data_IF_873235260474
#
_entry.id   IF_873235260474
#
_cell.length_a   1.000
_cell.length_b   1.000
_cell.length_c   1.000
_cell.angle_alpha   90.00
_cell.angle_beta   90.00
_cell.angle_gamma   90.00
#
_symmetry.space_group_name_H-M   'P 1'
#
loop_
_entity.id
_entity.type
_entity.pdbx_description
1 polymer ?
#
# COMPACT_ATOMS: atom_id res chain seq x y z
N UNK A 1 -8.73 15.21 13.68
CA UNK A 1 -9.15 14.50 12.95
C UNK A 1 -10.38 13.84 13.00
N UNK A 2 -11.17 13.76 11.80
CA UNK A 2 -12.36 13.71 11.63
C UNK A 2 -12.36 11.78 12.10
N UNK A 3 -13.41 11.13 13.13
CA UNK A 3 -13.66 10.04 13.16
C UNK A 3 -14.08 8.89 11.95
N UNK A 4 -14.81 9.61 11.47
CA UNK A 4 -14.85 8.74 9.98
C UNK A 4 -13.51 8.46 8.99
N UNK A 5 -12.22 9.28 9.22
CA UNK A 5 -11.50 9.19 8.43
C UNK A 5 -10.39 7.86 9.16
N UNK A 6 -10.50 7.61 10.71
CA UNK A 6 -9.89 6.99 11.28
C UNK A 6 -10.53 5.30 10.83
N UNK A 7 -11.56 5.88 11.04
CA UNK A 7 -12.28 4.40 10.26
C UNK A 7 -11.93 3.84 9.17
N UNK A 8 -12.03 4.74 8.04
CA UNK A 8 -11.59 4.19 6.60
C UNK A 8 -10.22 3.54 6.77
N UNK A 9 -9.33 4.33 7.25
CA UNK A 9 -7.89 4.02 7.18
C UNK A 9 -8.24 2.83 7.94
N UNK A 10 -8.45 2.85 9.45
CA UNK A 10 -8.44 1.61 9.89
C UNK A 10 -8.57 0.13 8.68
N UNK A 11 -9.85 0.26 8.32
CA UNK A 11 -10.58 -0.74 7.29
C UNK A 11 -9.65 -0.81 5.86
N UNK A 12 -9.10 0.18 5.48
CA UNK A 12 -8.02 -0.21 4.56
C UNK A 12 -6.63 -0.72 4.38
N UNK A 13 -6.12 -0.38 6.23
CA UNK A 13 -5.44 -0.89 6.30
C UNK A 13 -5.37 -2.44 6.86
N UNK A 14 -6.79 -3.14 7.16
CA UNK A 14 -6.68 -4.48 7.53
C UNK A 14 -6.93 -4.95 5.97
N UNK A 15 -7.19 -4.44 4.94
CA UNK A 15 -7.00 -5.22 3.66
C UNK A 15 -6.13 -5.02 3.37
N UNK A 16 -5.36 -4.08 3.02
CA UNK A 16 -3.72 -4.39 3.07
C UNK A 16 -2.80 -5.29 3.60
N UNK A 17 -3.17 -5.53 4.82
CA UNK A 17 -2.77 -6.24 5.70
C UNK A 17 -2.76 -7.40 5.15
N UNK A 18 -3.79 -7.72 5.62
CA UNK A 18 -4.69 -9.41 4.27
C UNK A 18 -4.08 -9.39 3.61
N UNK A 19 -3.79 -8.78 2.80
CA UNK A 19 -3.54 -9.32 1.57
C UNK A 19 -1.99 -9.32 1.30
N UNK A 20 -1.44 -8.43 2.71
CA UNK A 20 0.14 -9.06 2.52
C UNK A 20 0.28 -10.86 3.45
N UNK A 21 -0.59 -10.66 4.35
CA UNK A 21 -1.01 -11.72 4.82
C UNK A 21 -1.36 -13.38 4.21
N UNK A 22 -1.80 -12.66 2.88
CA UNK A 22 -1.53 -13.61 1.39
C UNK A 22 -0.26 -14.44 0.92
N UNK A 23 0.07 -13.47 0.95
CA UNK A 23 1.52 -13.42 0.44
C UNK A 23 2.21 -14.51 1.42
N UNK A 24 2.45 -13.69 2.93
CA UNK A 24 3.21 -14.43 3.77
C UNK A 24 2.92 -16.11 3.76
N UNK A 25 1.53 -16.38 3.57
CA UNK A 25 0.54 -17.74 3.85
C UNK A 25 1.47 -18.59 2.17
N UNK A 26 1.53 -18.09 1.27
CA UNK A 26 2.05 -17.96 -0.12
C UNK A 26 3.61 -18.84 0.21
N UNK A 27 4.27 -18.07 1.15
CA UNK A 27 5.61 -18.37 1.49
C UNK A 27 6.07 -19.83 2.11
N UNK A 28 4.88 -19.87 3.23
CA UNK A 28 4.99 -21.23 4.12
C UNK A 28 4.20 -22.77 3.68
N UNK A 29 3.36 -21.99 2.54
CA UNK A 29 2.46 -22.92 1.82
C UNK A 29 2.32 -23.25 0.46
N UNK A 30 1.56 -23.85 -0.30
CA UNK A 30 1.37 -24.01 -1.88
C UNK A 30 -0.11 -22.93 -1.87
N UNK A 31 -0.60 -22.53 -2.74
CA UNK A 31 -2.05 -21.85 -3.05
C UNK A 31 -3.07 -22.83 -3.00
N UNK A 32 -2.58 -23.89 -3.41
CA UNK A 32 -3.64 -25.43 -3.61
C UNK A 32 -3.86 -26.08 -2.53
N UNK A 33 -3.56 -25.70 -1.13
CA UNK A 33 -3.07 -26.07 0.21
C UNK A 33 -4.59 -26.10 0.59
N UNK A 34 -4.96 -27.47 0.78
CA UNK A 34 -6.22 -27.58 1.29
C UNK A 34 -6.91 -27.51 3.01
N UNK A 35 -5.32 -26.88 3.66
CA UNK A 35 -5.46 -26.23 4.97
C UNK A 35 -6.32 -25.28 5.55
N UNK A 36 -7.16 -25.19 6.15
CA UNK A 36 -7.93 -23.84 6.76
C UNK A 36 -8.00 -22.83 6.62
N UNK A 37 -6.65 -22.31 7.31
CA UNK A 37 -6.06 -20.94 7.01
C UNK A 37 -6.22 -20.46 5.66
N UNK A 38 -5.53 -21.59 4.71
CA UNK A 38 -5.14 -21.17 3.51
C UNK A 38 -6.44 -20.75 2.93
N UNK A 39 -7.35 -21.34 2.70
CA UNK A 39 -8.79 -21.11 1.97
C UNK A 39 -9.57 -20.11 2.51
N UNK A 40 -8.95 -19.82 4.06
CA UNK A 40 -9.82 -18.31 4.29
C UNK A 40 -8.86 -16.88 3.38
N UNK A 41 -7.69 -17.12 3.99
CA UNK A 41 -7.07 -16.22 3.18
C UNK A 41 -7.35 -16.46 1.08
N UNK A 42 -7.71 -16.84 0.69
CA UNK A 42 -7.98 -16.91 -0.70
C UNK A 42 -9.35 -16.17 -0.85
N UNK A 43 -10.55 -16.72 -0.37
CA UNK A 43 -11.62 -16.27 -0.30
C UNK A 43 -11.65 -15.20 0.19
N UNK A 44 -11.03 -14.05 0.94
CA UNK A 44 -11.33 -13.11 1.74
C UNK A 44 -10.14 -11.78 0.79
N UNK A 45 -9.12 -12.28 0.12
CA UNK A 45 -8.51 -11.80 -0.99
C UNK A 45 -8.70 -11.84 -1.88
N UNK A 46 -9.40 -13.02 -3.03
CA UNK A 46 -9.70 -12.61 -4.42
C UNK A 46 -10.45 -11.98 -4.94
N UNK A 47 -11.61 -11.40 -3.98
CA UNK A 47 -12.59 -10.45 -4.23
C UNK A 47 -11.87 -8.97 -4.75
N UNK A 48 -10.84 -8.85 -3.75
CA UNK A 48 -9.57 -7.50 -4.01
C UNK A 48 -9.04 -7.76 -4.89
N UNK A 49 -8.39 -9.22 -5.08
CA UNK A 49 -7.20 -9.65 -6.24
C UNK A 49 -7.94 -8.88 -7.91
N UNK A 50 -9.50 -9.82 -7.93
CA UNK A 50 -9.96 -9.85 -9.27
C UNK A 50 -10.45 -7.99 -9.42
N UNK A 51 -10.59 -7.33 -8.30
CA UNK A 51 -11.01 -5.96 -8.92
C UNK A 51 -9.61 -5.82 -9.46
N UNK A 52 -8.22 -5.49 -9.66
CA UNK A 52 -7.57 -5.02 -9.93
C UNK A 52 -6.58 -5.70 -11.16
N UNK A 53 -7.53 -6.79 -11.15
CA UNK A 53 -7.28 -7.63 -12.65
C UNK A 53 -6.96 -7.00 -13.76
N UNK A 54 -7.38 -5.73 -13.97
CA UNK A 54 -7.25 -4.68 -15.40
C UNK A 54 -6.21 -4.31 -15.17
N UNK A 55 -5.62 -3.99 -14.08
CA UNK A 55 -4.25 -3.00 -13.73
C UNK A 55 -2.97 -3.85 -13.25
N UNK A 56 -3.11 -4.97 -12.93
CA UNK A 56 -2.05 -6.00 -12.78
C UNK A 56 -1.41 -6.15 -13.75
N UNK A 57 -0.27 -6.33 -13.84
CA UNK A 57 0.63 -6.75 -15.34
C UNK A 57 0.82 -7.73 -15.26
N UNK A 58 0.58 -8.48 -16.70
CA UNK A 58 0.62 -10.21 -17.11
C UNK A 58 2.07 -10.81 -16.46
N UNK A 59 3.08 -9.65 -16.70
CA UNK A 59 4.67 -10.38 -16.25
C UNK A 59 4.56 -10.64 -14.46
N UNK A 60 3.67 -10.25 -13.87
CA UNK A 60 4.19 -10.60 -11.97
C UNK A 60 3.53 -12.00 -12.12
N UNK A 61 4.16 -12.91 -11.47
CA UNK A 61 4.05 -13.87 -10.87
C UNK A 61 3.20 -14.05 -10.24
N UNK A 62 2.31 -15.22 -10.03
CA UNK A 62 0.72 -15.19 -9.37
C UNK A 62 1.13 -14.97 -7.66
N UNK A 63 1.55 -15.39 -6.99
CA UNK A 63 1.77 -15.34 -5.33
C UNK A 63 2.40 -14.24 -5.18
N UNK A 64 3.02 -12.52 -6.08
CA UNK A 64 3.15 -11.50 -5.90
C UNK A 64 1.82 -11.02 -6.26
N UNK A 65 0.94 -11.20 -6.74
CA UNK A 65 -0.16 -10.14 -7.15
C UNK A 65 -1.12 -10.05 -5.79
N UNK A 66 -1.24 -10.30 -4.84
CA UNK A 66 -1.80 -9.90 -3.72
C UNK A 66 -1.45 -8.93 -2.96
N UNK A 67 0.45 -8.99 -2.85
CA UNK A 67 1.38 -7.89 -2.30
C UNK A 67 1.62 -6.63 -3.49
N UNK A 68 1.42 -7.14 -4.56
CA UNK A 68 0.76 -5.81 -5.70
C UNK A 68 -0.50 -4.94 -5.25
N UNK A 69 -1.42 -5.48 -5.34
CA UNK A 69 -2.65 -4.62 -4.78
C UNK A 69 -2.98 -4.59 -3.72
N UNK A 70 -1.82 -4.63 -2.46
CA UNK A 70 -2.23 -4.13 -1.27
C UNK A 70 -0.92 -2.93 -1.30
N UNK A 71 0.21 -2.90 -2.27
CA UNK A 71 0.75 -1.37 -2.62
C UNK A 71 -0.13 -0.57 -2.58
N UNK A 72 -1.22 -0.84 -3.58
CA UNK A 72 -2.42 0.41 -3.80
C UNK A 72 -2.92 0.88 -2.90
N UNK A 73 -3.64 -0.06 -1.98
CA UNK A 73 -4.05 0.39 -0.94
C UNK A 73 -3.08 0.85 0.23
N UNK A 74 -2.23 0.73 0.05
CA UNK A 74 -0.88 1.74 0.88
C UNK A 74 -0.36 3.13 0.08
N UNK A 75 -0.47 3.30 -1.14
CA UNK A 75 -0.72 4.83 -1.71
C UNK A 75 -1.84 5.19 -1.72
N UNK A 76 -3.22 4.58 -1.38
CA UNK A 76 -4.50 5.20 -1.17
C UNK A 76 -4.61 6.02 0.03
N UNK A 77 -4.10 5.17 0.91
CA UNK A 77 -4.08 5.10 2.83
C UNK A 77 -2.92 6.74 2.78
N UNK A 78 -1.82 6.56 2.06
CA UNK A 78 -0.66 7.55 2.58
C UNK A 78 -0.48 8.74 1.55
N UNK A 79 -0.89 8.54 0.20
CA UNK A 79 -1.00 9.46 -0.51
C UNK A 79 -2.24 10.29 -1.06
N UNK A 80 -3.10 9.46 -1.58
CA UNK A 80 -4.32 9.74 -1.76
C UNK A 80 -5.22 10.73 -1.09
N UNK A 81 -5.55 10.19 0.79
CA UNK A 81 -6.66 10.34 1.40
C UNK A 81 -5.90 11.55 2.09
N UNK A 82 -4.29 11.90 2.63
CA UNK A 82 -4.18 12.93 3.00
C UNK A 82 -3.91 13.88 2.07
N UNK A 83 -4.06 13.88 0.56
CA UNK A 83 -3.88 14.84 0.00
C UNK A 83 -5.87 15.41 -0.57
N UNK A 84 -6.62 14.52 -0.58
CA UNK A 84 -8.19 15.05 -0.59
C UNK A 84 -8.73 15.32 0.87
N UNK A 85 -7.90 15.19 1.99
CA UNK A 85 -8.88 15.96 3.36
C UNK A 85 -7.39 17.09 3.40
N UNK A 86 -7.03 18.15 2.75
CA UNK A 86 -6.27 18.84 2.65
C UNK A 86 -5.41 18.92 3.94
N UNK A 87 -4.93 17.58 4.27
CA UNK A 87 -3.77 17.97 5.28
C UNK A 87 -2.09 18.20 4.64
N UNK A 88 -1.16 19.00 5.00
CA UNK A 88 -0.42 19.36 4.10
C UNK A 88 0.99 18.30 4.10
N UNK A 89 0.63 18.66 2.68
CA UNK A 89 1.55 17.50 2.10
C UNK A 89 3.37 17.89 2.28
N UNK A 90 3.57 18.54 3.04
CA UNK A 90 4.98 19.47 3.35
C UNK A 90 6.09 18.10 3.82
N UNK A 91 5.26 17.41 4.80
CA UNK A 91 6.06 16.43 5.30
C UNK A 91 6.71 15.36 4.93
N UNK A 92 6.19 14.68 3.46
CA UNK A 92 5.54 13.30 2.97
C UNK A 92 6.66 13.52 1.62
N UNK A 93 7.03 14.33 1.25
CA UNK A 93 7.27 14.40 -0.49
C UNK A 93 8.65 15.51 -0.73
N UNK A 94 8.87 16.50 0.50
CA UNK A 94 10.37 17.47 0.31
C UNK A 94 11.03 15.96 1.50
N UNK A 95 11.66 15.53 0.95
CA UNK A 95 12.69 14.74 1.13
C UNK A 95 13.83 15.73 2.12
N UNK A 96 13.62 15.65 3.20
CA UNK A 96 14.40 16.25 4.44
C UNK A 96 15.98 16.57 3.81
N UNK A 97 16.88 15.85 3.55
CA UNK A 97 18.15 15.84 2.73
C UNK A 97 17.62 16.60 1.34
N UNK A 98 16.66 16.08 0.34
CA UNK A 98 16.88 17.30 -0.74
C UNK A 98 16.60 18.77 -0.59
N UNK A 99 15.77 19.21 0.80
CA UNK A 99 15.02 20.38 1.20
C UNK A 99 16.62 21.12 1.85
N UNK A 100 17.59 20.26 2.37
CA UNK A 100 18.90 20.48 3.34
C UNK A 100 20.00 20.87 2.18
N UNK A 101 20.00 20.00 1.01
CA UNK A 101 20.92 20.04 -0.11
C UNK A 101 20.34 21.38 -1.02
N UNK A 102 19.60 21.58 -1.76
CA UNK A 102 18.86 22.39 -2.00
C UNK A 102 18.96 24.08 -1.35
N UNK A 103 18.76 24.19 0.13
CA UNK A 103 19.20 25.13 0.95
C UNK A 103 20.48 25.72 1.13
N UNK A 104 21.17 24.66 1.57
CA UNK A 104 22.80 24.60 1.21
C UNK A 104 23.08 25.23 -0.12
N UNK A 105 23.07 24.57 -0.87
CA UNK A 105 23.45 25.12 -2.39
C UNK A 105 23.03 26.63 -2.58
N UNK A 106 21.98 26.76 -2.63
CA UNK A 106 20.92 28.17 -2.21
C UNK A 106 21.93 29.21 -1.77
N UNK A 107 22.55 28.94 -0.05
CA UNK A 107 23.27 29.92 0.65
C UNK A 107 24.71 29.57 -0.05
N UNK A 108 25.07 28.97 -0.46
CA UNK A 108 26.65 28.55 -1.45
C UNK A 108 26.60 29.75 -3.04
N UNK A 109 25.28 29.56 -3.24
CA UNK A 109 25.43 30.60 -4.70
C UNK A 109 24.83 31.74 -4.41
N UNK A 110 24.34 32.38 -3.49
CA UNK A 110 23.58 33.13 -3.42
C UNK A 110 24.37 34.20 -2.42
N UNK A 111 25.87 34.17 -2.41
CA UNK A 111 26.94 34.69 -1.92
C UNK A 111 27.90 35.57 -3.06
#
# INVERSE_FOLDING_TARGET
MSPIVILIDYFLGLIMWTLIGRVAMNIFQKEDSNFFFMKVFVKLTNPFIKMFDRVTPSFLIKPLVPLYVAWFFYMFRFYVMPYLLGYSVMGMLSFPLESEIARSLSNLFNK
#
